data_IF_753786152221
#
_entry.id   IF_753786152221
#
_cell.length_a   1.000
_cell.length_b   1.000
_cell.length_c   1.000
_cell.angle_alpha   90.00
_cell.angle_beta   90.00
_cell.angle_gamma   90.00
#
_symmetry.space_group_name_H-M   'P 1'
#
loop_
_entity.id
_entity.type
_entity.pdbx_description
1 polymer ?
#
# COMPACT_ATOMS: atom_id res chain seq x y z
N UNK A 1 6.40 26.36 58.10
CA UNK A 1 5.35 26.42 56.95
C UNK A 1 6.23 26.29 55.48
N UNK A 2 5.81 25.03 55.51
CA UNK A 2 6.96 24.73 53.79
C UNK A 2 6.21 24.56 52.97
N UNK A 3 6.21 25.41 52.04
CA UNK A 3 4.86 24.86 50.75
C UNK A 3 5.85 23.87 49.57
N UNK A 4 5.48 22.81 49.70
CA UNK A 4 6.01 21.86 48.96
C UNK A 4 5.07 21.71 47.48
N UNK A 5 5.76 22.24 46.69
CA UNK A 5 5.45 22.82 45.17
C UNK A 5 5.56 21.76 44.52
N UNK A 6 4.57 20.80 44.01
CA UNK A 6 4.30 19.53 43.34
C UNK A 6 4.40 20.52 41.79
N UNK A 7 5.64 19.98 41.48
CA UNK A 7 5.72 20.65 39.80
C UNK A 7 5.38 18.88 38.85
N UNK A 8 3.97 19.32 38.64
CA UNK A 8 3.66 18.28 38.02
C UNK A 8 4.53 18.24 36.46
N UNK A 9 5.48 17.47 36.25
CA UNK A 9 5.86 16.90 35.09
C UNK A 9 5.18 16.46 33.91
N UNK A 10 3.96 17.08 33.23
CA UNK A 10 3.27 16.71 32.37
C UNK A 10 4.14 16.16 31.01
N UNK A 11 4.54 14.47 31.23
CA UNK A 11 5.33 13.91 30.39
C UNK A 11 4.12 13.88 28.85
N UNK A 12 4.56 14.47 27.90
CA UNK A 12 3.84 14.57 26.55
C UNK A 12 4.41 13.30 26.06
N UNK A 13 3.67 12.12 25.96
CA UNK A 13 4.45 10.93 25.03
C UNK A 13 3.74 11.49 23.52
N UNK A 14 5.34 12.10 22.49
CA UNK A 14 4.62 12.25 21.08
C UNK A 14 4.39 10.65 20.84
N UNK A 15 3.46 10.39 20.57
CA UNK A 15 3.02 8.76 19.65
C UNK A 15 3.93 8.99 18.84
N UNK A 16 5.37 8.45 18.12
CA UNK A 16 6.25 8.70 17.29
C UNK A 16 5.17 7.75 16.42
N UNK A 17 4.59 8.84 15.00
CA UNK A 17 3.84 7.63 14.18
C UNK A 17 4.61 6.84 14.11
N UNK A 18 4.62 5.40 13.53
CA UNK A 18 5.60 4.31 12.97
C UNK A 18 5.28 4.49 11.61
N UNK A 19 6.14 5.12 10.94
CA UNK A 19 5.45 5.17 9.07
C UNK A 19 6.78 4.70 8.88
N UNK A 20 6.14 3.49 7.65
CA UNK A 20 7.03 2.31 7.71
C UNK A 20 7.67 2.25 5.97
N UNK A 21 6.75 3.10 4.93
CA UNK A 21 6.53 3.94 3.84
C UNK A 21 7.02 5.43 3.36
N UNK A 22 7.52 5.44 2.57
CA UNK A 22 8.07 6.82 1.82
C UNK A 22 7.71 6.44 0.38
N UNK A 23 6.37 6.12 0.11
CA UNK A 23 5.96 6.25 -0.90
C UNK A 23 5.77 7.51 -2.22
N UNK A 24 5.98 7.53 -3.46
CA UNK A 24 5.36 8.65 -4.31
C UNK A 24 3.94 7.91 -4.89
N UNK A 25 3.15 9.00 -5.49
CA UNK A 25 1.94 8.71 -5.92
C UNK A 25 2.12 9.30 -7.27
N UNK A 26 2.16 8.81 -8.25
CA UNK A 26 1.62 9.31 -9.12
C UNK A 26 0.20 9.26 -9.93
N UNK A 27 -0.78 9.92 -10.43
CA UNK A 27 -1.86 9.79 -11.19
C UNK A 27 -2.07 10.16 -12.60
N UNK A 28 -1.86 9.40 -13.19
CA UNK A 28 -1.73 9.94 -14.43
C UNK A 28 -2.75 10.09 -15.21
N UNK A 29 -3.80 11.30 -15.63
CA UNK A 29 -5.31 10.92 -16.31
C UNK A 29 -4.87 11.52 -17.52
N UNK A 30 -4.15 11.30 -18.33
CA UNK A 30 -3.43 12.24 -19.86
C UNK A 30 -4.87 11.55 -20.75
N UNK A 31 -5.32 10.01 -20.28
CA UNK A 31 -6.17 9.78 -21.24
C UNK A 31 -8.17 10.12 -21.41
N UNK A 32 -7.70 10.95 -19.87
CA UNK A 32 -8.97 11.61 -19.92
C UNK A 32 -9.34 12.82 -20.28
N UNK A 33 -10.71 13.03 -20.91
CA UNK A 33 -10.81 14.39 -21.41
C UNK A 33 -11.98 15.28 -20.47
N UNK A 34 -11.76 15.51 -19.01
CA UNK A 34 -12.13 16.25 -18.34
C UNK A 34 -11.87 17.43 -18.45
N UNK A 35 -12.90 18.35 -17.79
CA UNK A 35 -12.48 20.06 -17.13
C UNK A 35 -11.85 19.72 -15.73
N UNK A 36 -12.51 18.68 -15.43
CA UNK A 36 -12.64 18.85 -13.55
C UNK A 36 -11.08 17.77 -13.47
N UNK A 37 -9.84 18.33 -13.52
CA UNK A 37 -8.65 17.89 -12.75
C UNK A 37 -8.12 17.85 -11.35
N UNK A 38 -9.49 18.29 -10.67
CA UNK A 38 -9.02 18.58 -9.18
C UNK A 38 -9.41 16.92 -8.57
N UNK A 39 -10.06 16.60 -9.23
CA UNK A 39 -10.62 14.84 -8.47
C UNK A 39 -9.40 14.36 -8.23
N UNK A 40 -8.58 14.01 -9.53
CA UNK A 40 -7.09 13.50 -9.93
C UNK A 40 -6.11 13.95 -8.95
N UNK A 41 -6.00 15.08 -8.49
CA UNK A 41 -4.91 15.66 -7.69
C UNK A 41 -5.64 15.16 -6.41
N UNK A 42 -6.61 15.49 -5.87
CA UNK A 42 -7.15 14.57 -4.62
C UNK A 42 -6.93 13.64 -4.23
N UNK A 43 -7.25 12.59 -5.30
CA UNK A 43 -7.05 11.29 -5.15
C UNK A 43 -5.48 10.61 -5.11
N UNK A 44 -4.27 11.85 -5.87
CA UNK A 44 -3.66 11.40 -5.81
C UNK A 44 -2.70 11.82 -4.16
N UNK A 45 -2.98 12.86 -3.78
CA UNK A 45 -2.59 13.25 -2.38
C UNK A 45 -3.19 12.40 -1.47
N UNK A 46 -4.44 12.15 -1.15
CA UNK A 46 -5.39 11.16 -0.13
C UNK A 46 -4.40 9.78 -0.19
N UNK A 47 -4.14 9.09 -1.67
CA UNK A 47 -3.53 7.82 -1.64
C UNK A 47 -2.12 8.30 -0.99
N UNK A 48 -1.20 9.24 -1.50
CA UNK A 48 0.07 9.48 -0.37
C UNK A 48 -0.06 9.78 0.89
N UNK A 49 -0.90 10.22 1.30
CA UNK A 49 -1.10 10.69 2.80
C UNK A 49 -1.56 9.19 3.09
N UNK A 50 -2.63 8.02 2.56
CA UNK A 50 -2.88 7.01 2.98
C UNK A 50 -1.77 6.17 3.37
N UNK A 51 -1.14 6.06 2.77
CA UNK A 51 0.05 5.31 2.40
C UNK A 51 1.55 5.35 3.64
N UNK A 52 1.91 6.74 3.64
CA UNK A 52 2.68 7.11 4.12
C UNK A 52 2.48 7.79 6.28
N UNK A 53 1.34 7.78 6.05
CA UNK A 53 0.91 8.14 7.29
C UNK A 53 0.26 7.35 8.00
N UNK A 54 -0.16 5.53 7.61
CA UNK A 54 -0.75 4.37 8.45
C UNK A 54 0.80 3.75 9.02
N UNK A 55 0.54 3.30 10.22
CA UNK A 55 1.30 2.23 10.97
C UNK A 55 1.32 1.05 10.25
N UNK A 56 1.61 0.60 9.63
CA UNK A 56 1.12 -1.06 8.70
C UNK A 56 2.01 -2.43 9.54
N UNK A 57 3.08 -2.20 10.22
CA UNK A 57 3.78 -3.45 11.02
C UNK A 57 4.15 -2.93 12.36
N UNK A 58 3.65 -1.67 12.94
CA UNK A 58 3.71 -1.74 14.75
C UNK A 58 5.53 -1.98 15.18
N UNK A 59 6.28 -1.36 13.70
CA UNK A 59 7.85 -0.87 14.04
C UNK A 59 8.38 0.30 13.85
N UNK A 60 8.44 0.85 14.33
CA UNK A 60 9.13 2.32 14.29
C UNK A 60 10.76 2.29 13.72
N UNK A 61 10.58 2.72 12.29
CA UNK A 61 11.34 3.08 11.58
C UNK A 61 12.44 4.24 11.46
N UNK A 62 13.12 4.55 11.27
CA UNK A 62 13.91 6.14 10.98
C UNK A 62 13.80 6.31 9.85
N UNK A 63 13.75 7.91 9.40
CA UNK A 63 13.68 8.22 8.43
C UNK A 63 14.32 7.53 7.27
N UNK A 64 15.48 7.16 7.48
CA UNK A 64 16.56 6.70 6.49
C UNK A 64 16.48 5.03 6.32
N UNK A 65 15.32 4.62 6.83
CA UNK A 65 15.55 3.33 7.09
C UNK A 65 13.76 3.12 6.59
N UNK A 66 13.18 4.04 6.42
CA UNK A 66 11.87 3.90 5.28
C UNK A 66 12.16 2.84 4.20
N UNK A 67 11.22 2.72 3.26
CA UNK A 67 11.03 1.71 2.29
C UNK A 67 10.58 3.25 1.57
N UNK A 68 11.03 3.22 0.25
CA UNK A 68 11.13 3.88 -0.93
C UNK A 68 10.01 2.89 -2.03
N UNK A 69 9.32 3.59 -2.14
CA UNK A 69 8.62 3.07 -3.11
C UNK A 69 7.35 4.05 -3.88
N UNK A 70 7.04 3.71 -5.58
CA UNK A 70 6.48 4.42 -5.90
C UNK A 70 5.25 3.95 -6.53
N UNK A 71 3.97 4.33 -6.52
CA UNK A 71 2.54 4.13 -6.95
C UNK A 71 2.12 4.79 -8.34
N UNK A 72 2.30 4.23 -9.55
CA UNK A 72 1.61 5.14 -10.62
C UNK A 72 0.53 4.28 -11.24
N UNK A 73 -0.51 5.62 -11.57
CA UNK A 73 -1.63 5.14 -11.74
C UNK A 73 -2.22 5.61 -12.65
N UNK A 74 -2.47 5.15 -13.49
CA UNK A 74 -3.20 5.12 -15.14
C UNK A 74 -4.65 5.31 -15.12
N UNK A 75 -5.01 6.49 -15.40
CA UNK A 75 -6.80 6.12 -15.60
C UNK A 75 -7.08 5.69 -16.53
N UNK A 76 -7.67 4.80 -16.94
CA UNK A 76 -8.21 4.45 -18.32
C UNK A 76 -9.24 5.07 -18.38
N UNK A 77 -10.61 5.13 -17.87
CA UNK A 77 -11.88 6.20 -17.53
C UNK A 77 -11.97 6.21 -15.87
N UNK A 78 -13.08 7.21 -16.10
CA UNK A 78 -13.52 7.90 -15.12
C UNK A 78 -15.06 8.17 -15.50
N UNK A 79 -16.20 7.95 -14.94
CA UNK A 79 -17.79 8.22 -14.83
C UNK A 79 -17.80 7.83 -13.39
N UNK A 80 -18.87 8.98 -13.18
CA UNK A 80 -19.98 8.83 -11.69
C UNK A 80 -18.87 8.33 -10.94
N UNK A 81 -17.76 8.87 -10.43
CA UNK A 81 -17.35 8.57 -9.60
C UNK A 81 -15.88 7.15 -9.70
N UNK A 82 -16.60 6.43 -10.41
CA UNK A 82 -16.36 4.92 -10.74
C UNK A 82 -14.80 5.50 -11.47
N UNK A 83 -13.59 4.91 -10.84
CA UNK A 83 -12.50 4.67 -11.68
C UNK A 83 -12.29 3.14 -11.78
N UNK A 84 -11.53 3.11 -13.35
CA UNK A 84 -10.63 2.19 -14.03
C UNK A 84 -9.33 2.73 -14.33
N UNK A 85 -8.46 1.86 -14.04
CA UNK A 85 -6.66 2.34 -13.74
C UNK A 85 -5.89 0.75 -14.21
N UNK A 86 -5.10 1.14 -14.55
CA UNK A 86 -3.94 0.22 -14.06
C UNK A 86 -2.78 0.78 -12.79
N UNK A 87 -2.12 -0.30 -12.29
CA UNK A 87 -1.39 0.27 -11.24
C UNK A 87 -0.10 -0.08 -11.95
N UNK A 88 1.06 0.29 -11.22
CA UNK A 88 2.49 -0.18 -11.59
C UNK A 88 3.19 0.26 -9.89
N UNK A 89 3.07 -0.68 -9.61
CA UNK A 89 3.77 -0.71 -7.90
C UNK A 89 5.34 -0.87 -8.49
N UNK A 90 5.86 -0.12 -7.64
CA UNK A 90 7.44 -0.55 -6.90
C UNK A 90 8.14 0.07 -5.74
N UNK A 91 9.13 -0.92 -5.60
CA UNK A 91 9.68 -1.04 -4.31
C UNK A 91 10.97 -1.13 -4.53
N UNK A 92 12.27 -0.01 -3.99
CA UNK A 92 13.62 0.33 -4.40
C UNK A 92 14.64 -0.04 -3.19
N UNK A 93 15.59 -0.36 -3.17
CA UNK A 93 16.66 0.06 -1.94
C UNK A 93 18.10 0.83 -2.32
N UNK A 94 18.38 1.64 -1.96
CA UNK A 94 19.91 2.22 -2.20
C UNK A 94 21.19 0.70 -2.04
N UNK A 95 21.61 0.93 -2.98
CA UNK A 95 23.12 -0.14 -3.20
C UNK A 95 24.16 0.39 -1.98
N UNK A 96 24.74 -0.31 -1.49
CA UNK A 96 25.61 -0.08 -0.29
C UNK A 96 26.74 0.65 -0.90
N UNK A 97 26.97 2.01 -0.77
CA UNK A 97 28.48 2.76 -1.22
C UNK A 97 28.47 2.90 -2.76
N UNK A 98 27.36 3.22 -3.22
CA UNK A 98 26.67 3.44 -5.00
C UNK A 98 25.84 4.64 -5.05
N UNK A 99 25.52 5.13 -6.07
CA UNK A 99 24.30 6.21 -6.51
C UNK A 99 23.00 5.61 -7.01
N UNK A 100 23.00 4.28 -6.92
CA UNK A 100 21.82 3.91 -7.43
C UNK A 100 20.98 2.84 -6.76
N UNK A 101 19.99 2.47 -6.72
CA UNK A 101 18.94 1.58 -6.65
C UNK A 101 18.71 0.17 -7.06
N UNK A 102 18.34 -0.72 -6.50
CA UNK A 102 17.53 -1.57 -6.97
C UNK A 102 15.93 -1.72 -6.27
N UNK A 103 15.46 -2.47 -7.51
CA UNK A 103 14.28 -3.18 -7.43
C UNK A 103 14.01 -4.08 -6.54
N UNK A 104 13.21 -3.76 -5.42
CA UNK A 104 12.71 -5.03 -4.33
C UNK A 104 11.64 -5.84 -5.21
N UNK A 105 10.81 -4.83 -5.54
CA UNK A 105 9.58 -4.67 -6.02
C UNK A 105 9.18 -4.21 -7.11
N UNK A 106 8.01 -5.13 -8.53
CA UNK A 106 7.99 -4.45 -9.54
C UNK A 106 6.69 -5.07 -9.79
N UNK A 107 5.45 -4.60 -9.93
CA UNK A 107 4.51 -5.38 -10.33
C UNK A 107 3.76 -4.17 -10.85
N UNK A 108 2.79 -4.34 -11.88
CA UNK A 108 1.61 -4.04 -12.99
C UNK A 108 0.48 -4.94 -12.85
N UNK A 109 -0.34 -4.31 -12.31
CA UNK A 109 -1.52 -4.57 -11.64
C UNK A 109 -2.67 -3.80 -12.89
N UNK A 110 -3.36 -4.90 -13.71
CA UNK A 110 -4.29 -3.86 -15.16
C UNK A 110 -5.74 -4.01 -14.97
N UNK A 111 -6.22 -2.97 -14.66
CA UNK A 111 -8.13 -3.38 -14.83
C UNK A 111 -8.36 -3.35 -13.35
N UNK A 112 -7.39 -2.56 -12.60
CA UNK A 112 -7.80 -1.72 -10.90
C UNK A 112 -9.04 -1.15 -10.98
N UNK A 113 -10.29 -1.21 -10.58
CA UNK A 113 -11.37 -0.44 -10.12
C UNK A 113 -11.87 0.01 -9.30
N UNK A 114 -12.35 1.16 -8.59
CA UNK A 114 -13.27 1.12 -7.01
C UNK A 114 -13.72 2.46 -7.40
N UNK A 115 -14.90 3.07 -6.65
CA UNK A 115 -15.20 4.24 -6.37
C UNK A 115 -14.37 4.98 -5.61
N UNK A 116 -14.40 6.48 -5.94
CA UNK A 116 -13.51 7.29 -5.35
C UNK A 116 -14.53 8.71 -5.22
N UNK A 117 -14.80 9.93 -4.62
CA UNK A 117 -15.31 10.79 -4.73
C UNK A 117 -14.15 11.91 -3.99
N UNK A 118 -14.36 13.23 -4.04
CA UNK A 118 -12.98 14.01 -3.90
C UNK A 118 -12.87 14.41 -2.48
N UNK A 119 -13.72 14.32 -1.50
CA UNK A 119 -14.19 14.74 -0.28
C UNK A 119 -13.69 13.50 0.62
N UNK A 120 -13.85 11.98 -0.08
CA UNK A 120 -14.07 10.80 0.85
C UNK A 120 -12.31 10.49 1.27
N UNK A 121 -11.94 10.59 2.41
CA UNK A 121 -11.02 10.09 3.07
C UNK A 121 -10.94 8.47 2.92
N UNK A 122 -9.54 7.95 2.83
CA UNK A 122 -9.39 6.58 2.64
C UNK A 122 -9.13 6.21 3.95
N UNK A 123 -9.99 5.57 4.48
CA UNK A 123 -10.17 4.38 5.78
C UNK A 123 -9.46 2.93 5.92
N UNK A 124 -8.49 3.00 6.94
CA UNK A 124 -8.23 1.32 6.98
C UNK A 124 -9.09 0.67 7.96
N UNK A 125 -8.91 -0.36 7.62
CA UNK A 125 -9.62 -1.64 8.76
C UNK A 125 -8.77 -2.98 8.79
N UNK A 126 -8.68 -3.50 10.12
CA UNK A 126 -7.70 -4.42 10.32
C UNK A 126 -8.73 -5.67 10.07
N UNK A 127 -10.23 -5.16 10.49
CA UNK A 127 -11.00 -6.32 10.82
C UNK A 127 -12.19 -6.45 9.72
N UNK A 128 -12.53 -5.46 8.41
CA UNK A 128 -13.44 -5.18 7.51
C UNK A 128 -12.88 -4.77 6.19
N UNK A 129 -14.10 -5.14 5.47
CA UNK A 129 -13.86 -4.71 3.89
C UNK A 129 -14.23 -3.13 3.96
N UNK A 130 -13.55 -2.04 4.02
CA UNK A 130 -14.06 -0.61 3.39
C UNK A 130 -14.17 -0.21 2.29
N UNK A 131 -13.21 -0.54 1.60
CA UNK A 131 -13.61 -0.30 -0.42
C UNK A 131 -12.51 -0.81 -0.88
N UNK A 132 -12.34 -1.45 -2.05
CA UNK A 132 -11.76 -1.48 -3.40
C UNK A 132 -10.48 -0.82 -3.35
N UNK A 133 -10.39 0.32 -3.38
CA UNK A 133 -9.47 1.51 -3.16
C UNK A 133 -8.74 1.55 -1.83
N UNK A 134 -9.04 1.01 -0.72
CA UNK A 134 -8.40 0.68 0.35
C UNK A 134 -7.51 -0.23 0.75
N UNK A 135 -8.63 -1.50 0.07
CA UNK A 135 -7.82 -2.78 0.27
C UNK A 135 -6.71 -3.06 -1.17
N UNK A 136 -6.68 -2.76 -2.01
CA UNK A 136 -5.66 -2.37 -2.41
C UNK A 136 -4.58 -1.98 -2.43
N UNK A 137 -4.63 -0.57 -1.62
CA UNK A 137 -3.60 0.15 -1.09
C UNK A 137 -2.41 -0.58 -0.04
N UNK A 138 -3.68 -1.43 0.66
CA UNK A 138 -3.45 -1.75 2.64
C UNK A 138 -2.76 -3.01 1.91
N UNK A 139 -2.95 -4.12 0.46
CA UNK A 139 -2.76 -5.18 -0.47
C UNK A 139 -1.29 -5.08 -0.78
N UNK A 140 -0.88 -3.82 -1.42
CA UNK A 140 0.52 -3.85 -1.98
C UNK A 140 1.75 -2.93 -0.65
N UNK A 141 1.21 -2.28 -0.06
CA UNK A 141 1.57 -2.20 1.66
C UNK A 141 2.21 -3.18 2.52
N UNK A 142 1.24 -4.22 2.38
CA UNK A 142 1.62 -5.06 3.10
C UNK A 142 2.93 -5.52 1.97
N UNK A 143 2.62 -6.27 1.11
CA UNK A 143 3.67 -6.78 -0.25
C UNK A 143 4.96 -6.00 -0.19
N UNK A 144 5.22 -5.17 -0.44
CA UNK A 144 6.04 -4.11 -0.17
C UNK A 144 6.67 -4.49 1.00
N UNK A 145 6.53 -3.84 2.58
CA UNK A 145 7.09 -4.42 3.46
C UNK A 145 7.51 -6.20 3.97
N UNK A 146 6.55 -6.44 3.22
CA UNK A 146 6.99 -7.70 3.69
C UNK A 146 8.34 -8.36 3.02
N UNK A 147 8.32 -8.07 1.35
CA UNK A 147 9.78 -8.39 0.67
C UNK A 147 10.84 -7.74 1.07
N UNK A 148 10.46 -6.09 1.59
CA UNK A 148 11.86 -5.36 2.22
C UNK A 148 12.53 -6.83 3.40
N UNK A 149 11.47 -6.99 4.26
CA UNK A 149 11.61 -7.56 5.27
C UNK A 149 12.63 -9.23 4.71
N UNK A 150 12.02 -9.59 3.92
CA UNK A 150 12.81 -11.19 3.37
C UNK A 150 14.25 -10.56 3.05
N UNK A 151 14.23 -9.18 2.31
CA UNK A 151 15.60 -9.21 1.90
C UNK A 151 17.05 -9.53 3.01
N UNK A 152 16.69 -8.81 4.12
CA UNK A 152 17.09 -9.17 5.46
C UNK A 152 17.15 -10.05 6.50
N UNK A 153 16.29 -11.00 6.33
CA UNK A 153 16.25 -12.36 7.01
C UNK A 153 15.12 -13.53 5.99
N UNK A 154 15.43 -14.20 5.84
CA UNK A 154 14.16 -15.35 5.42
C UNK A 154 13.27 -15.80 6.35
N UNK A 155 12.15 -15.42 5.39
CA UNK A 155 10.92 -15.82 6.27
C UNK A 155 10.59 -14.30 7.05
N UNK A 156 11.23 -13.29 6.98
CA UNK A 156 10.70 -12.41 7.78
C UNK A 156 9.64 -11.52 7.50
N UNK A 157 9.44 -11.30 6.23
CA UNK A 157 7.83 -10.81 5.84
C UNK A 157 6.28 -11.69 5.94
N UNK A 158 7.02 -13.11 6.54
CA UNK A 158 5.99 -13.78 6.40
C UNK A 158 4.65 -13.06 6.72
N UNK A 159 4.52 -12.85 7.87
CA UNK A 159 3.33 -12.36 8.65
C UNK A 159 2.51 -11.36 7.78
N UNK A 160 3.62 -10.60 7.07
CA UNK A 160 2.77 -9.26 5.79
C UNK A 160 2.02 -10.03 4.90
N UNK A 161 2.89 -10.99 4.46
CA UNK A 161 2.08 -11.52 2.79
C UNK A 161 1.27 -12.32 3.62
N UNK A 162 1.07 -13.04 4.42
CA UNK A 162 -0.38 -13.71 5.57
C UNK A 162 -1.54 -12.38 5.48
N UNK A 163 -0.97 -11.30 5.40
CA UNK A 163 -1.97 -10.04 6.14
C UNK A 163 -2.21 -9.72 4.39
N UNK A 164 -1.68 -9.44 3.44
CA UNK A 164 -2.19 -9.38 2.46
C UNK A 164 -3.12 -10.67 1.39
N UNK A 165 -2.80 -11.68 1.79
CA UNK A 165 -3.98 -12.92 1.50
C UNK A 165 -5.22 -12.77 2.44
N UNK A 166 -5.08 -12.41 3.93
CA UNK A 166 -6.44 -12.17 4.54
C UNK A 166 -6.90 -10.48 3.89
N UNK A 167 -6.26 -9.75 3.16
CA UNK A 167 -7.12 -8.90 2.79
C UNK A 167 -7.56 -9.16 1.17
N UNK A 168 -6.76 -9.61 1.00
CA UNK A 168 -7.67 -10.53 -0.50
C UNK A 168 -8.75 -10.78 -0.57
N UNK A 169 -8.41 -12.02 0.38
CA UNK A 169 -9.80 -13.27 0.52
C UNK A 169 -11.30 -12.12 1.15
N UNK A 170 -10.87 -11.11 2.18
CA UNK A 170 -12.06 -10.03 2.85
C UNK A 170 -12.39 -9.18 1.59
N UNK A 171 -11.66 -8.79 0.61
CA UNK A 171 -12.14 -8.03 -0.48
C UNK A 171 -12.95 -9.30 -1.89
N UNK A 172 -12.01 -10.11 -2.07
CA UNK A 172 -13.05 -11.12 -3.01
C UNK A 172 -14.40 -11.76 -2.15
N UNK A 173 -14.72 -11.72 -1.18
CA UNK A 173 -15.77 -11.90 -0.36
C UNK A 173 -16.79 -10.84 -0.47
N UNK A 174 -16.55 -9.43 -0.19
CA UNK A 174 -17.20 -8.62 0.07
C UNK A 174 -17.37 -7.42 -1.00
N UNK A 175 -16.29 -7.47 -1.78
CA UNK A 175 -16.07 -6.68 -3.19
C UNK A 175 -17.05 -7.46 -4.58
N UNK A 176 -17.86 -5.57 -4.93
CA UNK A 176 -18.34 -6.23 -6.23
C UNK A 176 -17.88 -6.16 -7.36
N UNK A 177 -16.28 -6.22 -6.88
CA UNK A 177 -15.32 -6.19 -8.34
C UNK A 177 -14.82 -7.77 -8.79
N UNK A 178 -14.70 -8.26 -9.43
CA UNK A 178 -14.07 -9.71 -9.91
C UNK A 178 -12.12 -9.25 -9.85
N UNK A 179 -12.03 -8.34 -10.02
CA UNK A 179 -10.32 -7.93 -9.72
C UNK A 179 -9.72 -8.71 -8.38
N UNK A 180 -10.89 -9.38 -7.58
CA UNK A 180 -9.61 -9.99 -6.63
C UNK A 180 -9.62 -11.49 -6.94
N UNK A 181 -10.64 -12.06 -7.94
CA UNK A 181 -10.56 -13.24 -8.48
C UNK A 181 -9.55 -13.85 -9.21
N UNK A 182 -9.39 -15.11 -9.09
CA UNK A 182 -8.16 -16.06 -9.12
C UNK A 182 -7.94 -16.41 -10.65
N UNK A 183 -8.90 -15.89 -10.79
CA UNK A 183 -9.15 -16.06 -13.23
C UNK A 183 -9.36 -14.59 -13.77
N UNK A 184 -8.98 -13.72 -13.12
CA UNK A 184 -8.58 -12.52 -13.45
C UNK A 184 -7.54 -11.63 -14.27
N UNK A 185 -8.06 -11.38 -15.34
CA UNK A 185 -7.83 -10.65 -16.58
C UNK A 185 -6.42 -11.83 -17.34
N UNK A 186 -7.50 -13.35 -17.18
CA UNK A 186 -6.98 -14.88 -17.86
C UNK A 186 -5.85 -15.67 -17.16
N UNK A 187 -5.46 -14.93 -15.79
CA UNK A 187 -5.32 -16.03 -14.60
C UNK A 187 -3.67 -16.36 -14.39
N UNK A 188 -2.87 -15.69 -15.55
CA UNK A 188 -1.49 -16.15 -15.02
C UNK A 188 -0.55 -14.53 -14.19
N UNK A 189 -0.71 -13.58 -13.83
CA UNK A 189 -0.11 -12.65 -13.26
C UNK A 189 -1.25 -11.51 -13.41
N UNK A 190 -1.88 -11.95 -12.06
CA UNK A 190 -2.81 -11.28 -10.62
C UNK A 190 -2.17 -11.52 -9.57
N UNK A 191 -2.72 -10.48 -8.48
CA UNK A 191 -2.76 -10.34 -7.10
C UNK A 191 -3.07 -11.53 -6.26
N UNK A 192 -4.11 -12.32 -7.41
CA UNK A 192 -4.00 -13.31 -6.79
C UNK A 192 -2.98 -14.03 -6.50
N UNK A 193 -2.42 -14.74 -7.49
CA UNK A 193 -1.67 -15.95 -7.66
C UNK A 193 0.17 -14.93 -7.19
N UNK A 194 -0.50 -13.98 -7.03
CA UNK A 194 1.55 -13.10 -6.51
C UNK A 194 1.37 -13.50 -5.13
N UNK A 195 -0.23 -13.01 -4.13
CA UNK A 195 0.54 -13.60 -2.78
C UNK A 195 0.01 -15.00 -2.22
N UNK A 196 -0.28 -15.72 -3.36
CA UNK A 196 -0.38 -16.86 -2.90
C UNK A 196 0.96 -17.95 -3.31
N UNK A 197 1.46 -17.55 -4.47
CA UNK A 197 3.22 -18.09 -4.19
C UNK A 197 3.91 -17.25 -3.69
N UNK A 198 3.66 -16.41 -2.59
CA UNK A 198 4.57 -15.82 -1.49
C UNK A 198 4.05 -16.67 -0.35
N UNK A 199 2.51 -16.66 0.30
CA UNK A 199 2.33 -17.79 1.32
C UNK A 199 2.62 -18.90 1.22
N UNK A 200 2.50 -19.73 -0.04
CA UNK A 200 3.25 -20.73 -0.28
C UNK A 200 4.48 -21.58 0.18
N UNK A 201 4.75 -22.86 1.07
CA UNK A 201 5.89 -23.59 1.11
C UNK A 201 7.23 -23.74 0.08
N UNK A 202 6.05 -23.79 -0.99
CA UNK A 202 6.47 -24.31 -2.42
C UNK A 202 7.56 -22.85 -2.76
N UNK A 203 7.27 -21.68 -2.23
CA UNK A 203 8.21 -20.69 -2.94
C UNK A 203 9.22 -20.23 -2.50
N UNK A 204 10.07 -21.62 -1.30
CA UNK A 204 11.24 -21.95 -0.95
C UNK A 204 12.00 -22.53 -1.89
N UNK A 205 11.23 -23.08 -3.19
CA UNK A 205 12.22 -23.88 -3.44
C UNK A 205 12.92 -23.19 -4.97
N UNK A 206 12.49 -22.07 -5.20
CA UNK A 206 12.78 -21.24 -6.18
C UNK A 206 13.75 -20.14 -6.11
N UNK A 207 14.62 -19.95 -4.81
CA UNK A 207 15.94 -19.29 -4.89
C UNK A 207 16.88 -20.03 -5.10
#
# INVERSE_FOLDING_TARGET
MRFITYSSLLLFFFKLSSQQLNCEVVVNSNFINQTEKEIFINLERNIESFLNTNDWDNQSLKNFEKIDCTLIITVLSYSDSFFNCNFEVKSFRPVYNTDYNTNIFLFKDNGVSFNYESNQYILRSDSRFESDLASILEFYANLIIGLDKDTFALNSGKSNFLNSKKILDFASSNSQSNMWSQNYNNGRINKYWLVENLVSPLSLIHI
#
